data_IF_575410171034
#
_entry.id   IF_575410171034
#
_cell.length_a   1.000
_cell.length_b   1.000
_cell.length_c   1.000
_cell.angle_alpha   90.00
_cell.angle_beta   90.00
_cell.angle_gamma   90.00
#
_symmetry.space_group_name_H-M   'P 1'
#
loop_
_entity.id
_entity.type
_entity.pdbx_description
1 polymer ?
#
# COMPACT_ATOMS: atom_id res chain seq x y z
N UNK A 1 6.23 -17.01 -41.99
CA UNK A 1 5.98 -17.43 -40.76
C UNK A 1 6.22 -15.89 -40.15
N UNK A 2 5.06 -15.23 -39.81
CA UNK A 2 5.66 -13.59 -40.03
C UNK A 2 6.02 -13.78 -38.38
N UNK A 3 7.08 -13.10 -38.23
CA UNK A 3 7.64 -12.75 -36.98
C UNK A 3 6.84 -11.69 -35.84
N UNK A 4 6.10 -11.83 -35.53
CA UNK A 4 5.16 -11.10 -34.20
C UNK A 4 6.54 -10.46 -33.51
N UNK A 5 6.75 -9.17 -33.42
CA UNK A 5 7.37 -8.37 -32.98
C UNK A 5 6.70 -9.07 -31.58
N UNK A 6 7.56 -9.28 -30.20
CA UNK A 6 6.93 -8.82 -29.33
C UNK A 6 6.92 -7.59 -28.73
N UNK A 7 5.90 -6.55 -28.79
CA UNK A 7 5.76 -5.42 -28.13
C UNK A 7 6.78 -5.74 -26.73
N UNK A 8 7.56 -4.85 -26.92
CA UNK A 8 8.38 -4.81 -25.59
C UNK A 8 7.71 -4.37 -24.58
N UNK A 9 7.12 -4.66 -23.71
CA UNK A 9 6.25 -4.14 -22.22
C UNK A 9 7.65 -2.95 -21.61
N UNK A 10 6.47 -2.22 -21.47
CA UNK A 10 6.63 -0.85 -20.61
C UNK A 10 6.32 -0.31 -19.50
N UNK A 11 6.54 -0.83 -18.09
CA UNK A 11 6.02 -0.07 -16.83
C UNK A 11 7.02 0.73 -16.27
N UNK A 12 6.47 0.98 -15.14
CA UNK A 12 7.09 1.43 -13.75
C UNK A 12 6.13 2.19 -12.82
N UNK A 13 7.18 3.00 -11.81
CA UNK A 13 6.45 3.26 -10.61
C UNK A 13 6.86 4.64 -10.32
N UNK A 14 6.01 5.52 -10.19
CA UNK A 14 5.77 7.11 -9.82
C UNK A 14 6.14 7.37 -8.60
N UNK A 15 6.78 8.49 -8.00
CA UNK A 15 7.12 8.33 -6.51
C UNK A 15 8.12 9.39 -6.37
N UNK A 16 7.93 9.88 -5.25
CA UNK A 16 9.12 10.99 -4.83
C UNK A 16 9.54 10.86 -3.10
N UNK A 17 10.50 10.47 -2.61
CA UNK A 17 11.62 10.18 -3.29
C UNK A 17 11.63 8.21 -3.40
N UNK A 18 12.25 7.74 -4.21
CA UNK A 18 11.91 6.28 -4.49
C UNK A 18 13.48 5.48 -4.39
N UNK A 19 14.35 5.64 -3.53
CA UNK A 19 15.19 5.62 -3.51
C UNK A 19 15.23 4.11 -2.68
N UNK A 20 14.23 3.77 -2.06
CA UNK A 20 14.09 2.39 -1.48
C UNK A 20 12.71 1.04 -2.35
N UNK A 21 12.87 1.43 -2.94
CA UNK A 21 11.46 1.20 -3.68
C UNK A 21 11.91 -0.49 -4.27
N UNK A 22 11.14 -1.60 -3.96
CA UNK A 22 11.63 -3.05 -4.16
C UNK A 22 10.54 -3.98 -5.44
N UNK A 23 9.38 -2.67 -6.14
CA UNK A 23 8.83 -2.51 -7.45
C UNK A 23 9.92 -2.96 -8.56
N UNK A 24 10.99 -2.61 -8.85
CA UNK A 24 11.14 -3.32 -9.57
C UNK A 24 12.03 -4.48 -9.65
N UNK A 25 12.42 -5.13 -8.38
CA UNK A 25 12.91 -6.13 -8.55
C UNK A 25 11.66 -7.44 -8.47
N UNK A 26 10.51 -6.93 -8.28
CA UNK A 26 9.46 -7.67 -7.82
C UNK A 26 9.06 -8.04 -9.55
N UNK A 27 8.54 -6.66 -10.11
CA UNK A 27 8.02 -6.66 -11.75
C UNK A 27 9.07 -7.04 -12.44
N UNK A 28 10.29 -7.21 -12.60
CA UNK A 28 11.42 -7.74 -13.65
C UNK A 28 11.35 -8.76 -13.28
N UNK A 29 11.59 -9.40 -12.29
CA UNK A 29 11.20 -11.40 -11.65
C UNK A 29 10.07 -11.76 -12.34
N UNK A 30 9.37 -11.08 -12.15
CA UNK A 30 7.90 -11.37 -12.56
C UNK A 30 7.95 -11.53 -14.53
N UNK A 31 8.25 -10.37 -15.22
CA UNK A 31 8.94 -10.47 -16.55
C UNK A 31 9.35 -11.99 -16.48
N UNK A 32 10.52 -12.00 -16.23
CA UNK A 32 11.44 -12.51 -16.58
C UNK A 32 10.87 -13.93 -16.48
N UNK A 33 9.61 -14.57 -15.52
CA UNK A 33 9.38 -16.02 -14.68
C UNK A 33 8.16 -16.09 -15.47
N UNK A 34 8.00 -15.56 -16.42
CA UNK A 34 6.13 -15.35 -17.20
C UNK A 34 6.60 -15.55 -18.60
N UNK A 35 8.12 -15.19 -18.99
CA UNK A 35 8.98 -15.04 -20.26
C UNK A 35 8.26 -13.48 -20.99
N UNK A 36 7.78 -12.91 -20.24
CA UNK A 36 7.48 -11.65 -20.94
C UNK A 36 8.89 -10.55 -21.13
N UNK A 37 8.98 -10.11 -22.12
CA UNK A 37 10.06 -9.66 -22.60
C UNK A 37 9.24 -7.69 -22.19
N UNK A 38 10.04 -7.25 -21.48
CA UNK A 38 10.18 -5.78 -20.97
C UNK A 38 10.58 -5.37 -20.04
N UNK A 39 10.42 -3.71 -19.16
CA UNK A 39 11.05 -3.32 -18.61
C UNK A 39 10.67 -2.93 -17.51
N UNK A 40 10.89 -2.57 -16.18
CA UNK A 40 9.73 -1.90 -15.00
C UNK A 40 10.80 -0.61 -14.59
N UNK A 41 10.74 0.79 -14.89
CA UNK A 41 11.55 1.91 -14.29
C UNK A 41 11.14 2.97 -13.19
N UNK A 42 12.21 3.37 -12.80
CA UNK A 42 11.66 4.23 -11.33
C UNK A 42 11.49 5.78 -12.39
N UNK A 43 10.29 5.97 -12.02
CA UNK A 43 10.30 7.24 -12.37
C UNK A 43 9.94 8.20 -11.35
N UNK A 44 11.29 8.87 -10.86
CA UNK A 44 11.08 9.58 -9.70
C UNK A 44 11.02 11.46 -10.12
N UNK A 45 9.82 11.60 -9.77
CA UNK A 45 9.35 12.99 -10.80
C UNK A 45 8.80 13.46 -9.01
N UNK A 46 8.92 14.69 -9.24
CA UNK A 46 8.46 15.83 -7.81
C UNK A 46 6.84 16.23 -8.57
N UNK A 47 6.12 17.56 -8.49
CA UNK A 47 5.08 18.01 -8.91
C UNK A 47 4.83 18.21 -9.86
N UNK A 48 5.80 18.80 -10.41
CA UNK A 48 6.23 19.79 -11.67
C UNK A 48 6.41 18.17 -13.11
N UNK A 49 7.21 17.32 -12.15
CA UNK A 49 7.67 16.59 -13.37
C UNK A 49 6.20 15.22 -13.38
N UNK A 50 5.55 15.54 -12.25
CA UNK A 50 4.30 14.69 -12.66
C UNK A 50 3.43 15.25 -13.94
N UNK A 51 3.50 16.27 -13.36
CA UNK A 51 2.52 16.90 -15.15
C UNK A 51 2.53 16.92 -16.37
N UNK A 52 4.18 17.50 -16.44
CA UNK A 52 4.47 16.75 -17.86
C UNK A 52 4.89 15.02 -17.68
N UNK A 53 5.43 14.38 -17.04
CA UNK A 53 5.28 13.09 -17.17
C UNK A 53 3.64 12.72 -18.03
N UNK A 54 2.61 12.80 -16.82
CA UNK A 54 1.31 12.10 -17.29
C UNK A 54 0.54 13.28 -18.63
N UNK A 55 1.03 14.14 -18.89
CA UNK A 55 0.65 15.28 -20.25
C UNK A 55 1.13 14.58 -21.09
N UNK A 56 2.48 14.09 -21.16
CA UNK A 56 3.65 13.66 -22.49
C UNK A 56 3.92 12.82 -22.74
N UNK A 57 4.55 12.14 -21.86
CA UNK A 57 5.20 10.34 -21.49
C UNK A 57 4.38 9.67 -21.13
N UNK A 58 3.67 9.59 -20.78
CA UNK A 58 2.53 8.34 -19.98
C UNK A 58 2.17 7.22 -21.41
N UNK A 59 1.73 8.26 -22.56
CA UNK A 59 1.85 6.85 -23.61
C UNK A 59 3.07 6.11 -23.82
N UNK A 60 4.18 5.65 -23.59
CA UNK A 60 4.90 4.93 -23.74
C UNK A 60 5.10 3.91 -22.92
N UNK A 61 4.30 3.68 -21.65
CA UNK A 61 3.89 2.91 -20.60
C UNK A 61 2.33 2.04 -21.13
N UNK A 62 2.84 1.23 -20.59
CA UNK A 62 1.78 -0.31 -20.78
C UNK A 62 0.97 -0.10 -19.29
N UNK A 63 1.43 0.25 -18.52
CA UNK A 63 0.70 0.13 -16.71
C UNK A 63 2.07 1.35 -16.04
N UNK A 64 1.71 2.05 -14.91
CA UNK A 64 2.28 2.47 -13.95
C UNK A 64 1.75 2.20 -12.79
N UNK A 65 2.25 1.91 -11.70
CA UNK A 65 2.13 2.12 -10.45
C UNK A 65 2.59 3.91 -10.13
N UNK A 66 1.65 3.82 -8.71
CA UNK A 66 1.95 5.59 -8.41
C UNK A 66 1.97 5.02 -6.47
N UNK A 67 2.76 6.36 -6.12
CA UNK A 67 3.19 5.92 -4.74
C UNK A 67 3.73 7.57 -3.92
N UNK A 68 3.81 7.75 -2.76
CA UNK A 68 4.00 8.50 -2.37
C UNK A 68 4.83 10.23 -3.20
N UNK A 69 4.24 10.96 -3.50
CA UNK A 69 3.27 11.13 -2.72
C UNK A 69 2.08 11.80 -3.56
N UNK A 70 1.86 11.07 -4.88
CA UNK A 70 0.99 11.38 -6.37
C UNK A 70 0.06 10.99 -5.94
N UNK A 71 -0.61 9.65 -5.02
CA UNK A 71 -1.73 8.63 -5.28
C UNK A 71 -2.66 9.56 -5.38
N UNK A 72 -2.96 10.70 -4.76
CA UNK A 72 -4.38 11.88 -4.32
C UNK A 72 -4.18 12.50 -5.76
N UNK A 73 -2.74 13.00 -6.22
CA UNK A 73 -3.21 14.08 -7.38
C UNK A 73 -3.22 13.44 -8.66
N UNK A 74 -2.91 12.20 -9.03
CA UNK A 74 -3.21 11.37 -10.29
C UNK A 74 -4.54 11.41 -10.55
N UNK A 75 -5.60 11.62 -9.68
CA UNK A 75 -6.73 11.59 -9.82
C UNK A 75 -7.00 12.64 -11.56
N UNK A 76 -5.99 14.08 -11.39
CA UNK A 76 -7.03 15.14 -12.27
C UNK A 76 -5.82 14.66 -13.33
N UNK A 77 -5.80 13.47 -14.36
CA UNK A 77 -5.00 13.36 -15.53
C UNK A 77 -5.95 11.55 -15.82
N UNK A 78 -6.49 11.18 -15.14
CA UNK A 78 -7.46 9.50 -15.17
C UNK A 78 -8.74 10.40 -16.29
N UNK A 79 -9.34 9.66 -17.00
CA UNK A 79 -10.10 10.05 -17.81
C UNK A 79 -11.02 8.85 -17.39
N UNK A 80 -10.63 7.46 -16.39
CA UNK A 80 -11.89 6.71 -16.08
C UNK A 80 -10.71 6.44 -14.73
N UNK A 81 -11.82 6.13 -13.41
CA UNK A 81 -11.49 5.55 -12.27
C UNK A 81 -12.46 4.70 -11.26
N UNK A 82 -11.95 3.13 -11.14
CA UNK A 82 -12.55 2.56 -10.73
C UNK A 82 -13.59 3.03 -9.48
N UNK A 83 -14.46 2.15 -9.33
CA UNK A 83 -15.32 2.72 -7.83
C UNK A 83 -14.87 2.86 -6.74
N UNK A 84 -14.02 1.20 -6.57
CA UNK A 84 -12.81 2.04 -5.52
C UNK A 84 -11.89 2.58 -5.22
N UNK A 85 -11.41 2.82 -6.63
CA UNK A 85 -10.09 4.17 -6.42
C UNK A 85 -10.99 5.41 -6.24
N UNK A 86 -12.51 5.50 -6.85
CA UNK A 86 -13.28 6.84 -6.15
C UNK A 86 -13.63 7.02 -4.24
N UNK A 87 -14.07 5.45 -4.22
CA UNK A 87 -14.80 5.55 -2.87
C UNK A 87 -13.26 5.89 -1.86
N UNK A 88 -11.82 5.44 -2.14
CA UNK A 88 -10.36 5.44 -1.21
C UNK A 88 -10.21 7.49 -1.49
N UNK A 89 -10.25 7.73 -2.60
CA UNK A 89 -9.87 8.96 -3.09
C UNK A 89 -8.38 8.89 -3.33
N UNK A 90 -7.42 7.90 -3.54
CA UNK A 90 -6.33 7.56 -4.06
C UNK A 90 -6.30 6.56 -5.29
N UNK A 91 -5.10 6.87 -6.23
CA UNK A 91 -4.87 5.94 -7.27
C UNK A 91 -3.52 5.24 -7.42
N UNK A 92 -2.90 3.92 -6.90
CA UNK A 92 -2.04 3.60 -7.14
C UNK A 92 -0.99 2.58 -8.45
N UNK A 93 -2.51 2.65 -8.88
CA UNK A 93 -2.06 2.11 -10.43
C UNK A 93 -3.08 2.18 -11.58
N UNK A 94 -2.10 2.70 -12.50
CA UNK A 94 -2.76 3.37 -13.77
C UNK A 94 -2.98 2.25 -15.33
N UNK A 95 -3.56 2.44 -16.14
CA UNK A 95 -3.06 1.29 -17.49
C UNK A 95 -3.72 2.24 -18.17
N UNK A 96 -3.76 1.89 -19.52
CA UNK A 96 -4.00 2.89 -20.58
C UNK A 96 -4.75 1.86 -21.76
N UNK A 97 -6.30 2.30 -22.10
CA UNK A 97 -6.87 1.78 -22.86
C UNK A 97 -7.94 2.40 -23.56
N UNK A 98 -7.53 2.45 -25.32
CA UNK A 98 -7.85 3.06 -26.13
C UNK A 98 -7.89 4.59 -26.09
N UNK A 99 -6.10 4.79 -25.56
CA UNK A 99 -5.81 6.20 -25.65
C UNK A 99 -6.26 6.72 -24.15
N UNK A 100 -7.43 6.24 -23.18
CA UNK A 100 -7.84 6.63 -21.79
C UNK A 100 -6.67 6.44 -21.09
N UNK A 101 -6.44 6.95 -19.86
CA UNK A 101 -5.83 6.82 -18.86
C UNK A 101 -6.43 6.12 -17.59
N UNK A 102 -6.73 5.24 -17.00
CA UNK A 102 -7.68 4.48 -16.22
C UNK A 102 -6.96 4.15 -14.80
N UNK A 103 -7.22 4.85 -14.18
CA UNK A 103 -6.83 4.80 -12.36
C UNK A 103 -7.54 3.74 -11.54
N UNK A 104 -6.95 2.94 -10.96
CA UNK A 104 -7.18 1.81 -10.15
C UNK A 104 -6.33 2.12 -8.43
N UNK A 105 -7.41 1.26 -7.87
CA UNK A 105 -6.64 1.02 -6.05
C UNK A 105 -6.61 -0.53 -5.72
N UNK A 106 -5.35 -0.79 -6.21
CA UNK A 106 -4.72 -2.61 -5.85
C UNK A 106 -4.18 -2.48 -4.55
N UNK A 107 -4.27 -1.20 -3.29
CA UNK A 107 -3.17 -0.94 -2.71
C UNK A 107 -4.61 -2.08 -0.93
N UNK A 108 -5.80 -1.91 -1.25
CA UNK A 108 -7.05 -2.04 -0.27
C UNK A 108 -6.71 -3.14 -0.17
N UNK A 109 -7.08 -3.88 -1.56
CA UNK A 109 -7.22 -5.91 -2.13
C UNK A 109 -5.62 -6.24 -1.44
N UNK A 110 -4.48 -5.80 -1.53
CA UNK A 110 -3.42 -6.37 -1.34
C UNK A 110 -2.87 -6.18 -0.17
N UNK A 111 -3.86 -5.69 0.50
CA UNK A 111 -3.36 -4.83 2.29
C UNK A 111 -4.12 -6.46 2.93
N UNK A 112 -5.77 -6.43 2.42
CA UNK A 112 -6.59 -7.42 3.01
C UNK A 112 -6.28 -8.98 2.62
N UNK A 113 -5.67 -8.83 1.78
CA UNK A 113 -5.17 -10.36 0.58
C UNK A 113 -3.91 -10.83 1.63
N UNK A 114 -2.92 -10.03 2.01
CA UNK A 114 -1.50 -10.10 2.75
C UNK A 114 -2.34 -10.24 4.33
N UNK A 115 -3.36 -9.51 5.21
CA UNK A 115 -3.96 -9.53 6.11
C UNK A 115 -4.81 -11.30 6.51
N UNK A 116 -4.83 -11.27 5.32
CA UNK A 116 -5.90 -12.87 5.99
C UNK A 116 -5.28 -14.05 5.48
N UNK A 117 -4.05 -13.42 4.41
CA UNK A 117 -3.08 -14.93 4.41
C UNK A 117 -2.31 -15.03 5.73
N UNK A 118 -2.00 -13.74 6.50
CA UNK A 118 -1.38 -14.52 8.12
C UNK A 118 -2.80 -14.54 9.12
N UNK A 119 -3.74 -14.27 9.06
CA UNK A 119 -4.98 -14.65 9.79
C UNK A 119 -5.99 -14.54 9.37
N UNK A 120 -6.30 -16.47 8.56
CA UNK A 120 -7.59 -16.66 7.98
C UNK A 120 -8.76 -16.54 9.23
N UNK A 121 -8.71 -16.71 10.69
CA UNK A 121 -9.48 -16.67 11.93
C UNK A 121 -9.77 -14.95 12.25
N UNK A 122 -9.67 -14.41 11.68
CA UNK A 122 -10.09 -12.88 12.58
C UNK A 122 -11.32 -12.52 12.59
N UNK A 123 -12.25 -12.02 13.41
CA UNK A 123 -13.22 -11.64 13.78
C UNK A 123 -12.80 -9.96 13.82
N UNK A 124 -13.36 -9.82 12.42
CA UNK A 124 -13.13 -8.15 11.94
C UNK A 124 -15.02 -7.50 12.71
N UNK A 125 -15.43 -8.00 13.11
CA UNK A 125 -17.23 -7.44 13.66
C UNK A 125 -16.75 -7.49 15.11
N UNK A 126 -15.97 -7.87 15.36
CA UNK A 126 -15.72 -7.16 17.00
C UNK A 126 -14.20 -6.58 17.45
N UNK A 127 -14.00 -6.41 16.06
CA UNK A 127 -12.81 -5.78 15.74
C UNK A 127 -12.34 -4.29 16.12
N UNK A 128 -11.59 -3.76 16.79
CA UNK A 128 -11.50 -2.47 17.27
C UNK A 128 -10.15 -2.11 16.66
N UNK A 129 -9.89 -1.72 15.24
CA UNK A 129 -8.84 -1.08 14.61
C UNK A 129 -8.45 0.25 14.88
N UNK A 130 -7.01 0.62 14.90
CA UNK A 130 -6.22 1.81 14.96
C UNK A 130 -5.52 1.66 13.81
N UNK A 131 -5.47 2.84 12.85
CA UNK A 131 -4.98 3.61 11.78
C UNK A 131 -4.19 4.88 12.42
N UNK A 132 -2.60 4.38 12.19
CA UNK A 132 -1.68 5.67 12.61
C UNK A 132 -1.26 5.75 10.75
N UNK A 133 -1.97 7.34 10.52
CA UNK A 133 -1.75 8.16 9.06
C UNK A 133 -2.86 8.64 8.78
N UNK A 134 -2.87 9.70 7.64
CA UNK A 134 -3.56 10.05 7.04
C UNK A 134 -3.39 10.27 5.46
N UNK A 135 -2.61 9.35 4.79
CA UNK A 135 -2.19 9.37 3.32
C UNK A 135 -2.94 8.29 2.29
N UNK A 136 -2.35 8.04 1.49
CA UNK A 136 -3.32 7.28 0.31
C UNK A 136 -2.97 5.90 0.49
N UNK A 137 -2.18 5.17 1.39
CA UNK A 137 -2.27 4.13 2.03
C UNK A 137 -2.87 4.06 3.28
N UNK A 138 -3.14 5.34 4.05
CA UNK A 138 -4.31 4.89 4.89
C UNK A 138 -6.00 4.83 4.65
N UNK A 139 -5.94 5.47 3.46
CA UNK A 139 -7.31 5.33 2.80
C UNK A 139 -7.87 4.07 2.36
N UNK A 140 -6.91 3.29 2.25
CA UNK A 140 -6.93 2.06 0.96
C UNK A 140 -7.04 0.99 2.35
N UNK A 141 -6.38 1.53 3.42
CA UNK A 141 -6.49 0.30 5.27
C UNK A 141 -7.90 0.25 4.86
N UNK A 142 -8.14 1.70 5.71
CA UNK A 142 -9.76 2.04 5.98
C UNK A 142 -10.75 1.46 5.23
N UNK A 143 -10.82 1.87 3.54
CA UNK A 143 -11.91 1.31 3.10
C UNK A 143 -11.39 0.26 3.29
N UNK A 144 -10.50 -0.81 3.29
CA UNK A 144 -10.73 -2.46 3.40
C UNK A 144 -11.05 -3.07 4.25
N UNK A 145 -10.73 -2.28 5.47
CA UNK A 145 -11.51 -2.95 6.78
C UNK A 145 -12.73 -2.26 6.87
N UNK A 146 -13.59 -1.29 6.57
CA UNK A 146 -14.79 -0.85 6.21
C UNK A 146 -15.50 -1.81 5.32
N UNK A 147 -15.03 -2.48 4.23
CA UNK A 147 -15.44 -3.32 3.54
C UNK A 147 -15.15 -4.77 4.23
N UNK A 148 -15.13 -5.20 5.31
CA UNK A 148 -14.62 -6.70 6.24
C UNK A 148 -15.88 -6.36 7.11
N UNK A 149 -16.52 -4.98 7.48
CA UNK A 149 -17.34 -4.86 8.34
C UNK A 149 -16.85 -4.55 10.08
N UNK A 150 -15.73 -3.96 9.66
CA UNK A 150 -14.68 -3.99 10.97
C UNK A 150 -15.51 -3.30 12.47
N UNK A 151 -15.63 -3.77 13.21
CA UNK A 151 -16.71 -3.18 14.49
C UNK A 151 -16.53 -1.69 14.62
N UNK A 152 -14.58 -1.14 14.84
CA UNK A 152 -14.68 0.06 15.23
C UNK A 152 -13.56 0.17 14.40
N UNK A 153 -13.34 1.32 13.83
CA UNK A 153 -11.70 2.02 13.08
C UNK A 153 -11.84 3.41 13.76
N UNK A 154 -10.78 3.26 14.16
CA UNK A 154 -10.17 4.66 14.88
C UNK A 154 -8.75 5.31 13.85
N UNK A 155 -9.03 6.19 13.36
CA UNK A 155 -7.98 6.95 12.95
C UNK A 155 -7.05 7.89 13.40
N UNK A 156 -5.71 8.09 13.68
CA UNK A 156 -4.84 9.25 14.23
C UNK A 156 -4.31 10.14 13.28
N UNK A 157 -3.48 10.87 13.42
CA UNK A 157 -2.47 11.26 12.68
C UNK A 157 -1.88 12.84 13.83
N UNK A 158 -0.18 12.65 13.49
CA UNK A 158 0.17 13.96 13.91
C UNK A 158 -0.11 15.27 13.80
N UNK A 159 -0.65 15.36 12.04
CA UNK A 159 -1.11 16.59 11.34
C UNK A 159 -2.84 16.52 11.85
N UNK A 160 -3.36 17.70 12.79
CA UNK A 160 -4.89 17.52 12.50
C UNK A 160 -5.24 17.37 11.31
N UNK A 161 -4.85 18.45 10.34
CA UNK A 161 -5.83 18.89 9.05
C UNK A 161 -5.79 17.74 7.97
N UNK A 162 -4.71 17.09 8.01
CA UNK A 162 -5.21 15.66 7.61
C UNK A 162 -5.93 14.84 7.61
N UNK A 163 -6.67 14.77 8.71
CA UNK A 163 -7.86 13.68 9.54
C UNK A 163 -8.98 14.79 8.75
N UNK A 164 -9.46 15.78 8.65
CA UNK A 164 -10.45 16.61 7.77
C UNK A 164 -10.74 15.56 6.29
N UNK A 165 -9.55 15.37 5.44
CA UNK A 165 -10.06 14.77 4.59
C UNK A 165 -10.19 13.33 4.10
N UNK A 166 -9.83 12.70 5.53
CA UNK A 166 -10.43 11.31 5.51
C UNK A 166 -12.29 11.22 6.10
N UNK A 167 -12.84 12.41 7.07
CA UNK A 167 -13.59 12.78 7.27
C UNK A 167 -14.84 12.50 6.15
N UNK A 168 -14.47 13.46 5.22
CA UNK A 168 -14.92 14.23 3.82
C UNK A 168 -15.05 12.88 2.75
N UNK A 169 -14.28 11.54 2.87
CA UNK A 169 -14.57 10.81 2.22
C UNK A 169 -15.30 9.63 3.00
N UNK A 170 -14.78 9.17 4.26
CA UNK A 170 -15.23 8.01 5.12
C UNK A 170 -16.23 8.70 6.07
N UNK A 171 -17.00 9.85 6.47
CA UNK A 171 -18.22 10.19 7.22
C UNK A 171 -18.00 10.11 8.44
N UNK A 172 -19.23 9.65 8.99
CA UNK A 172 -19.22 8.98 10.30
C UNK A 172 -19.17 7.44 10.46
N UNK A 173 -17.98 6.96 9.12
CA UNK A 173 -17.62 5.83 9.41
C UNK A 173 -16.47 5.54 10.39
N UNK A 174 -15.87 6.60 10.39
CA UNK A 174 -14.73 6.36 11.51
C UNK A 174 -14.72 6.88 12.39
N UNK A 175 -13.80 6.66 13.21
CA UNK A 175 -13.20 7.61 14.61
C UNK A 175 -12.23 8.20 14.95
N UNK A 176 -12.07 9.08 15.34
CA UNK A 176 -10.98 10.10 15.16
C UNK A 176 -10.35 10.33 16.69
N UNK A 177 -8.49 9.86 16.77
CA UNK A 177 -8.39 10.08 18.09
C UNK A 177 -6.79 11.02 18.08
N UNK A 178 -7.10 11.63 19.31
CA UNK A 178 -5.98 12.88 19.14
C UNK A 178 -4.74 12.09 19.36
N UNK A 179 -3.59 12.66 18.22
CA UNK A 179 -2.45 12.01 18.72
C UNK A 179 -1.67 11.77 19.95
N UNK A 180 -1.79 12.88 20.64
CA UNK A 180 -1.10 12.80 22.14
C UNK A 180 -2.29 11.68 22.87
N UNK A 181 -3.50 11.22 22.56
CA UNK A 181 -3.54 9.85 23.10
C UNK A 181 -3.22 8.63 22.98
N UNK A 182 -2.36 8.72 21.92
CA UNK A 182 -2.28 7.57 21.12
C UNK A 182 -1.53 6.68 22.26
N UNK A 183 -0.62 6.55 22.94
CA UNK A 183 0.04 5.95 23.92
C UNK A 183 -0.92 5.12 25.03
N UNK A 184 -1.79 6.62 25.40
CA UNK A 184 -2.55 6.33 26.57
C UNK A 184 -3.96 4.68 26.26
N UNK A 185 -4.36 4.75 24.73
CA UNK A 185 -5.90 4.39 24.36
C UNK A 185 -5.10 3.20 23.47
N UNK A 186 -3.71 2.97 23.47
CA UNK A 186 -3.45 1.61 22.48
C UNK A 186 -4.09 -0.16 23.14
N UNK A 187 -4.57 0.45 24.52
CA UNK A 187 -4.78 -1.21 25.22
C UNK A 187 -6.54 -0.97 25.01
N UNK A 188 -6.85 -0.56 24.37
CA UNK A 188 -8.27 -0.39 23.74
C UNK A 188 -8.54 -1.06 22.35
N UNK A 189 -7.22 -1.33 21.24
CA UNK A 189 -7.59 -1.80 20.19
C UNK A 189 -7.17 -3.60 20.11
N UNK A 190 -7.24 -4.50 18.92
CA UNK A 190 -7.23 -5.63 19.06
C UNK A 190 -6.02 -5.30 17.88
N UNK A 191 -6.35 -4.24 16.68
CA UNK A 191 -5.47 -4.36 15.68
C UNK A 191 -4.81 -2.90 15.32
N UNK A 192 -3.89 -2.91 15.28
CA UNK A 192 -2.78 -1.13 14.80
C UNK A 192 -2.12 -1.32 13.54
N UNK A 193 -2.24 -0.27 13.33
CA UNK A 193 -1.55 -0.66 11.45
C UNK A 193 -1.02 1.07 11.34
N UNK A 194 0.04 0.78 11.35
CA UNK A 194 0.86 1.94 10.96
C UNK A 194 0.86 2.18 9.48
N UNK A 195 0.37 3.23 9.04
CA UNK A 195 0.42 3.64 7.71
C UNK A 195 1.44 4.85 7.25
N UNK A 196 1.82 5.14 8.22
CA UNK A 196 2.96 6.60 7.81
C UNK A 196 4.71 5.72 7.38
N UNK A 197 5.36 7.02 6.70
CA UNK A 197 6.67 6.32 7.19
C UNK A 197 7.49 6.56 8.32
N UNK A 198 6.73 6.74 9.45
CA UNK A 198 7.81 6.59 9.88
C UNK A 198 8.20 4.83 10.45
N UNK A 199 9.76 5.01 10.62
CA UNK A 199 10.60 3.86 10.80
C UNK A 199 11.25 3.38 9.63
N UNK A 200 10.93 3.70 8.49
CA UNK A 200 11.46 3.88 7.34
C UNK A 200 13.04 4.16 7.14
N UNK A 201 13.13 4.83 7.93
CA UNK A 201 14.68 5.24 8.01
C UNK A 201 15.09 5.28 9.27
N UNK A 202 16.01 4.88 9.67
CA UNK A 202 16.82 4.71 10.96
C UNK A 202 16.65 5.88 12.21
N UNK A 203 17.07 6.97 11.58
CA UNK A 203 16.49 8.51 12.43
C UNK A 203 15.41 8.81 12.87
N UNK A 204 14.11 8.20 12.28
CA UNK A 204 12.80 8.13 12.32
C UNK A 204 12.11 6.97 13.53
N UNK A 205 12.76 6.69 14.64
CA UNK A 205 12.47 5.66 15.64
C UNK A 205 10.89 6.05 15.84
N UNK A 206 9.95 4.88 15.38
CA UNK A 206 8.67 5.11 16.00
C UNK A 206 8.32 3.56 16.06
N UNK A 207 7.85 3.93 17.98
CA UNK A 207 7.06 3.27 18.44
C UNK A 207 6.07 3.50 19.78
N UNK A 208 5.60 2.51 20.50
CA UNK A 208 4.21 2.75 21.30
C UNK A 208 4.71 1.80 22.33
N UNK A 209 4.10 2.71 23.44
CA UNK A 209 4.02 1.82 24.90
C UNK A 209 3.26 0.69 24.91
N UNK A 210 3.77 -0.48 24.55
CA UNK A 210 3.27 -1.79 25.04
C UNK A 210 3.18 -2.20 25.94
N UNK A 211 3.24 -1.59 27.45
CA UNK A 211 3.30 -2.10 28.70
C UNK A 211 1.70 -2.29 29.58
N UNK A 212 0.79 -1.68 28.42
CA UNK A 212 -0.75 -2.07 28.62
C UNK A 212 -1.73 -2.99 27.31
N UNK A 213 -0.94 -3.24 27.09
CA UNK A 213 -2.15 -4.36 25.97
C UNK A 213 -2.60 -5.49 26.04
N UNK A 214 -3.41 -5.63 25.75
CA UNK A 214 -4.23 -7.00 25.38
C UNK A 214 -3.91 -8.31 25.19
N UNK A 215 -3.52 -9.30 25.38
CA UNK A 215 -2.89 -10.47 24.66
C UNK A 215 -4.12 -10.28 22.89
N UNK A 216 -3.30 -10.96 22.56
CA UNK A 216 -3.49 -11.44 21.17
C UNK A 216 -3.67 -9.74 20.14
N UNK A 217 -3.00 -8.97 20.67
CA UNK A 217 -2.72 -7.72 19.56
C UNK A 217 -1.99 -8.15 18.40
N UNK A 218 -2.83 -7.16 17.25
CA UNK A 218 -1.91 -7.73 15.95
C UNK A 218 -1.58 -6.28 15.74
N UNK A 219 -0.03 -6.34 15.46
CA UNK A 219 0.20 -4.63 15.08
C UNK A 219 0.87 -5.41 13.69
N UNK A 220 0.78 -4.23 12.42
CA UNK A 220 1.08 -4.42 11.19
C UNK A 220 1.99 -3.02 11.02
N UNK A 221 2.68 -2.58 10.34
CA UNK A 221 3.94 -1.78 9.69
C UNK A 221 3.72 -1.62 8.80
N UNK A 222 2.78 -1.06 7.56
CA UNK A 222 3.30 -0.93 6.14
C UNK A 222 4.59 -0.50 5.91
N UNK A 223 5.57 -0.26 6.80
CA UNK A 223 6.96 -0.18 6.44
C UNK A 223 7.32 -1.62 5.81
N UNK A 224 8.31 -2.08 4.98
CA UNK A 224 9.29 -3.02 4.67
C UNK A 224 10.37 -2.96 4.62
N UNK A 225 11.31 -1.67 4.41
CA UNK A 225 12.53 -1.27 4.77
C UNK A 225 12.97 -0.62 5.70
N UNK A 226 13.14 -1.06 6.85
CA UNK A 226 13.44 -2.19 7.16
C UNK A 226 12.73 -3.16 7.27
N UNK A 227 12.92 -4.47 7.23
CA UNK A 227 12.09 -5.78 7.11
C UNK A 227 11.06 -6.13 8.49
N UNK A 228 12.01 -5.23 10.14
CA UNK A 228 11.45 -5.03 10.93
C UNK A 228 11.92 -3.72 11.72
N UNK A 229 10.97 -3.10 11.71
CA UNK A 229 10.82 -1.40 12.31
C UNK A 229 10.88 -1.39 13.96
N UNK A 230 11.03 -0.63 14.34
CA UNK A 230 11.66 -0.41 15.78
C UNK A 230 10.22 -0.63 16.27
N UNK A 231 8.96 -0.10 15.84
CA UNK A 231 7.59 -0.25 16.26
C UNK A 231 6.97 -1.89 16.05
N UNK A 232 7.38 -2.88 15.36
CA UNK A 232 7.52 -4.05 15.32
C UNK A 232 7.88 -4.71 16.18
N UNK A 233 9.63 -4.49 16.39
CA UNK A 233 10.25 -5.05 17.72
C UNK A 233 10.01 -5.25 18.96
N UNK A 234 8.97 -3.56 18.91
CA UNK A 234 8.91 -3.73 20.40
C UNK A 234 7.71 -4.46 20.80
N UNK A 235 6.77 -4.27 19.65
CA UNK A 235 5.29 -5.03 19.92
C UNK A 235 5.73 -6.45 20.13
N UNK A 236 6.83 -7.01 19.24
CA UNK A 236 7.11 -8.72 19.66
C UNK A 236 7.30 -8.76 20.49
N UNK A 237 8.24 -8.23 21.21
CA UNK A 237 8.92 -8.25 22.73
C UNK A 237 7.54 -8.21 24.00
N UNK A 238 6.68 -7.70 23.49
CA UNK A 238 5.65 -7.51 24.54
C UNK A 238 4.25 -8.57 23.95
N UNK A 239 4.95 -9.89 23.36
CA UNK A 239 4.38 -10.91 22.89
C UNK A 239 2.92 -10.43 21.75
N UNK A 240 2.89 -9.10 21.42
CA UNK A 240 2.02 -9.09 20.06
C UNK A 240 2.74 -9.73 18.81
N UNK A 241 1.43 -10.40 18.12
CA UNK A 241 1.35 -10.66 16.87
C UNK A 241 2.30 -9.52 15.59
N UNK A 242 3.23 -9.94 14.74
CA UNK A 242 3.27 -9.07 14.07
C UNK A 242 3.17 -8.90 12.48
N UNK A 243 3.37 -8.21 11.85
CA UNK A 243 3.31 -8.38 10.34
C UNK A 243 3.54 -6.80 9.71
N UNK A 244 4.75 -7.10 8.72
CA UNK A 244 5.63 -5.94 7.99
C UNK A 244 4.03 -5.80 6.61
N UNK A 245 5.17 -5.08 5.75
CA UNK A 245 4.51 -4.40 4.65
C UNK A 245 4.69 -5.14 3.39
N UNK A 246 5.51 -6.56 3.39
CA UNK A 246 5.66 -7.23 2.39
C UNK A 246 4.43 -8.16 1.95
N UNK A 247 3.87 -8.42 3.06
CA UNK A 247 2.28 -9.20 2.37
C UNK A 247 1.65 -7.87 1.34
N UNK A 248 1.42 -6.82 1.82
CA UNK A 248 0.82 -5.51 1.37
C UNK A 248 1.50 -5.44 -0.44
N UNK A 249 2.38 -5.29 -0.30
CA UNK A 249 3.52 -4.41 -1.33
C UNK A 249 3.38 -5.92 -2.11
N UNK A 250 3.52 -7.12 -2.24
CA UNK A 250 3.46 -8.12 -2.89
C UNK A 250 2.04 -8.52 -3.80
N UNK A 251 0.70 -8.24 -2.91
CA UNK A 251 0.07 -8.69 -3.42
C UNK A 251 -0.83 -7.29 -4.05
N UNK A 252 -0.47 -6.13 -3.74
CA UNK A 252 -0.97 -4.80 -4.54
C UNK A 252 -0.23 -4.80 -5.95
N UNK A 253 1.17 -5.53 -6.24
CA UNK A 253 2.11 -5.26 -7.32
C UNK A 253 1.47 -6.76 -8.39
N UNK A 254 0.71 -7.75 -7.56
CA UNK A 254 0.14 -9.29 -8.23
C UNK A 254 -1.39 -8.46 -8.78
N UNK A 255 -1.95 -7.81 -8.04
CA UNK A 255 -2.72 -7.61 -8.81
C UNK A 255 -3.09 -5.97 -9.77
N UNK A 256 -2.19 -4.94 -9.62
CA UNK A 256 -1.61 -4.35 -10.71
C UNK A 256 -1.06 -4.95 -12.18
N UNK A 257 -0.46 -6.28 -11.90
CA UNK A 257 -0.03 -7.02 -12.95
C UNK A 257 -1.46 -8.08 -13.58
N UNK A 258 -2.50 -8.06 -12.98
CA UNK A 258 -3.66 -8.63 -12.99
C UNK A 258 -4.25 -7.61 -14.06
N UNK A 259 -4.40 -6.52 -13.75
CA UNK A 259 -4.77 -5.12 -14.36
C UNK A 259 -4.15 -5.26 -15.76
N UNK A 260 -3.18 -4.74 -15.55
CA UNK A 260 -2.10 -4.80 -16.75
C UNK A 260 -2.11 -5.52 -17.69
N UNK A 261 -1.83 -7.02 -17.23
CA UNK A 261 -2.14 -8.43 -18.41
C UNK A 261 -3.00 -9.32 -18.38
N UNK A 262 -3.69 -9.16 -17.31
CA UNK A 262 -4.76 -10.39 -17.64
C UNK A 262 -4.24 -11.29 -16.50
N UNK A 263 -3.16 -11.52 -15.81
CA UNK A 263 -2.15 -12.04 -14.96
C UNK A 263 -2.01 -12.07 -13.59
N UNK A 264 -2.65 -12.70 -12.75
CA UNK A 264 -2.35 -12.99 -11.52
C UNK A 264 -0.61 -13.57 -10.98
N UNK A 265 0.61 -12.76 -10.68
CA UNK A 265 1.52 -13.73 -10.50
C UNK A 265 1.20 -14.36 -9.18
N UNK A 266 2.22 -15.49 -9.09
CA UNK A 266 2.34 -16.22 -7.97
C UNK A 266 3.20 -15.63 -6.97
N UNK A 267 2.64 -14.99 -5.82
CA UNK A 267 3.65 -14.51 -4.82
C UNK A 267 4.84 -15.41 -4.12
N UNK A 268 4.54 -16.44 -3.66
CA UNK A 268 5.09 -17.29 -3.13
C UNK A 268 6.38 -17.45 -3.56
N UNK A 269 6.74 -17.79 -4.54
CA UNK A 269 8.00 -17.29 -5.78
C UNK A 269 8.88 -16.57 -5.69
N UNK A 270 8.36 -15.26 -4.80
CA UNK A 270 9.30 -14.27 -4.21
C UNK A 270 9.84 -14.42 -2.93
N UNK A 271 9.32 -15.21 -1.90
CA UNK A 271 9.78 -16.11 -0.54
C UNK A 271 10.69 -16.75 -0.60
N UNK A 272 10.78 -17.49 -1.93
CA UNK A 272 11.83 -18.80 -1.73
C UNK A 272 13.18 -18.38 -2.77
N UNK A 273 13.14 -17.16 -3.23
CA UNK A 273 14.48 -16.98 -3.86
C UNK A 273 15.15 -16.10 -3.44
N UNK A 274 14.74 -15.39 -2.39
CA UNK A 274 16.03 -14.80 -1.20
C UNK A 274 16.32 -15.82 0.25
N UNK A 275 15.54 -16.99 0.22
CA UNK A 275 16.29 -17.73 1.15
C UNK A 275 17.39 -18.90 0.46
N UNK A 276 17.92 -18.37 -0.50
CA UNK A 276 18.62 -19.59 -1.61
C UNK A 276 20.51 -19.11 -1.43
N UNK A 277 20.11 -17.61 -0.75
CA UNK A 277 21.47 -16.79 -1.42
C UNK A 277 22.09 -16.51 -0.10
N UNK A 278 21.79 -17.45 1.23
CA UNK A 278 22.64 -17.31 2.75
C UNK A 278 23.22 -18.01 2.34
#
# INVERSE_FOLDING_TARGET
>A
MSSQKENNLKFGIIGYPLSHTFSPQIHEHWLKSYGKSGTYEILEVDDLGLDNLLSNNVHDYNGLNVTIPHKVRVFEYMQEVSESAKIIGAINCITRENNKLIGFNTDADGFMDGLLAFDKGLDFRNMKALVIGAGGASRAVIYSLLMKSTGQVTVTNRSPGRLASLEEIFENKIHYMDWEKLNISIAEFNLIINCTSQGMYAENDFTLDFSSIQQGLVVIDLVYNPLETKLLNDARHHGCRILNGIPMLLNQAALSWKIWLGIKPEICLLYTSDAADE
#
